data_IF_365007968142
#
_entry.id   IF_365007968142
#
_cell.length_a   1.000
_cell.length_b   1.000
_cell.length_c   1.000
_cell.angle_alpha   90.00
_cell.angle_beta   90.00
_cell.angle_gamma   90.00
#
_symmetry.space_group_name_H-M   'P 1'
#
loop_
_entity.id
_entity.type
_entity.pdbx_description
1 polymer ?
#
# COMPACT_ATOMS: atom_id res chain seq x y z
N UNK A 1 -55.05 35.04 14.63
CA UNK A 1 -53.53 34.11 15.42
C UNK A 1 -53.39 33.11 15.00
N UNK A 2 -53.42 32.27 14.31
CA UNK A 2 -53.56 30.82 13.51
C UNK A 2 -52.74 30.56 12.60
N UNK A 3 -52.63 31.81 11.54
CA UNK A 3 -51.64 31.79 10.41
C UNK A 3 -50.47 31.88 10.42
N UNK A 4 -49.88 32.40 11.59
CA UNK A 4 -48.73 32.66 12.17
C UNK A 4 -47.96 31.54 12.38
N UNK A 5 -48.77 30.96 13.27
CA UNK A 5 -48.15 29.82 13.85
C UNK A 5 -48.24 28.62 13.10
N UNK A 6 -48.95 28.00 11.94
CA UNK A 6 -48.77 27.26 10.48
C UNK A 6 -47.00 27.63 9.97
N UNK A 7 -47.22 28.97 9.41
CA UNK A 7 -45.83 29.53 8.73
C UNK A 7 -44.78 29.02 9.61
N UNK A 8 -44.62 29.35 10.71
CA UNK A 8 -43.89 29.14 12.02
C UNK A 8 -43.52 27.26 11.75
N UNK A 9 -44.43 26.70 11.93
CA UNK A 9 -43.91 25.01 11.74
C UNK A 9 -43.78 24.71 10.01
N UNK A 10 -43.71 25.22 9.01
CA UNK A 10 -43.54 24.89 7.82
C UNK A 10 -42.14 24.91 7.87
N UNK A 11 -41.59 26.46 7.86
CA UNK A 11 -40.38 26.84 8.02
C UNK A 11 -39.56 26.28 9.05
N UNK A 12 -39.98 26.04 10.23
CA UNK A 12 -39.08 25.05 10.90
C UNK A 12 -39.20 23.65 10.03
N UNK A 13 -39.78 23.24 9.79
CA UNK A 13 -39.91 21.42 9.47
C UNK A 13 -38.59 21.68 7.80
N UNK A 14 -38.91 22.99 7.01
CA UNK A 14 -37.34 23.24 5.99
C UNK A 14 -36.48 23.06 6.92
N UNK A 15 -35.81 24.25 7.86
CA UNK A 15 -34.97 24.23 8.41
C UNK A 15 -34.03 22.54 8.59
N UNK A 16 -35.01 21.63 9.65
CA UNK A 16 -34.54 20.67 9.80
C UNK A 16 -34.29 19.65 9.01
N UNK A 17 -35.45 19.45 7.76
CA UNK A 17 -35.12 18.48 6.93
C UNK A 17 -33.58 19.26 6.00
N UNK A 18 -33.74 20.20 5.57
CA UNK A 18 -31.89 20.60 4.89
C UNK A 18 -30.94 20.35 5.68
N UNK A 19 -30.61 20.20 6.98
CA UNK A 19 -29.83 19.48 8.25
C UNK A 19 -29.62 18.23 7.60
N UNK A 20 -30.54 17.36 7.44
CA UNK A 20 -30.56 15.92 6.95
C UNK A 20 -29.75 15.94 5.22
N UNK A 21 -30.43 16.85 4.54
CA UNK A 21 -30.05 17.04 3.51
C UNK A 21 -28.50 17.47 3.16
N UNK A 22 -28.20 18.25 3.60
CA UNK A 22 -26.48 18.50 3.72
C UNK A 22 -26.08 17.52 4.44
N UNK A 23 -26.43 16.62 5.35
CA UNK A 23 -25.59 15.81 6.17
C UNK A 23 -25.46 14.49 5.43
N UNK A 24 -26.41 13.89 4.54
CA UNK A 24 -26.58 13.16 3.72
C UNK A 24 -25.26 13.27 2.16
N UNK A 25 -25.98 14.81 2.22
CA UNK A 25 -24.82 14.92 0.67
C UNK A 25 -23.11 15.16 1.08
N UNK A 26 -22.81 15.50 1.95
CA UNK A 26 -21.26 15.30 2.79
C UNK A 26 -21.30 14.01 2.57
N UNK A 27 -21.73 12.86 3.66
CA UNK A 27 -21.70 11.53 3.47
C UNK A 27 -21.16 11.14 2.24
N UNK A 28 -22.35 11.13 1.17
CA UNK A 28 -22.40 10.96 -0.44
C UNK A 28 -20.33 11.37 -1.33
N UNK A 29 -20.83 12.80 -0.75
CA UNK A 29 -19.42 13.33 -1.41
C UNK A 29 -18.11 12.78 -0.44
N UNK A 30 -18.02 12.40 0.75
CA UNK A 30 -17.04 11.84 0.99
C UNK A 30 -16.51 10.28 0.87
N UNK A 31 -17.63 9.32 0.67
CA UNK A 31 -17.71 8.08 -0.11
C UNK A 31 -17.03 7.75 -1.04
N UNK A 32 -17.25 8.92 -2.20
CA UNK A 32 -17.55 9.13 -3.58
C UNK A 32 -16.05 9.54 -3.56
N UNK A 33 -15.41 10.10 -2.96
CA UNK A 33 -14.01 10.94 -2.98
C UNK A 33 -13.31 9.58 -2.33
N UNK A 34 -13.43 8.35 -1.10
CA UNK A 34 -12.74 7.91 -0.66
C UNK A 34 -12.40 6.56 -1.49
N UNK A 35 -13.79 6.41 -2.42
CA UNK A 35 -13.14 5.33 -3.40
C UNK A 35 -12.57 5.87 -4.48
N UNK A 36 -12.63 6.91 -4.85
CA UNK A 36 -11.92 7.88 -6.17
C UNK A 36 -10.16 7.84 -5.43
N UNK A 37 -10.10 8.05 -4.38
CA UNK A 37 -8.68 7.97 -3.84
C UNK A 37 -8.15 5.93 -3.65
N UNK A 38 -9.37 5.41 -3.19
CA UNK A 38 -9.07 3.82 -3.42
C UNK A 38 -8.75 3.28 -4.74
N UNK A 39 -9.14 3.96 -5.59
CA UNK A 39 -9.60 3.44 -7.41
C UNK A 39 -7.80 4.04 -7.99
N UNK A 40 -7.67 4.77 -7.11
CA UNK A 40 -6.57 5.49 -8.13
C UNK A 40 -4.52 4.84 -7.02
N UNK A 41 -5.02 4.52 -6.18
CA UNK A 41 -4.52 4.21 -5.12
C UNK A 41 -3.85 2.60 -6.37
N UNK A 42 -4.76 1.68 -6.02
CA UNK A 42 -5.13 0.75 -6.81
C UNK A 42 -4.68 0.33 -7.99
N UNK A 43 -4.84 1.55 -8.94
CA UNK A 43 -4.70 1.88 -10.44
C UNK A 43 -2.71 1.88 -10.39
N UNK A 44 -2.41 3.10 -9.22
CA UNK A 44 -0.99 3.02 -8.64
C UNK A 44 0.20 1.98 -8.58
N UNK A 45 -0.71 1.15 -7.48
CA UNK A 45 -0.39 -0.11 -7.01
C UNK A 45 -0.16 -0.92 -8.57
N UNK A 46 -0.70 -0.73 -9.18
CA UNK A 46 -0.85 -1.95 -10.39
C UNK A 46 0.25 -1.86 -11.69
N UNK A 47 0.23 -0.62 -11.41
CA UNK A 47 1.42 -0.20 -12.84
C UNK A 47 2.92 -1.24 -12.17
N UNK A 48 3.31 -1.18 -13.38
CA UNK A 48 4.24 -2.34 -14.24
C UNK A 48 5.36 -2.38 -13.25
N UNK A 49 5.52 -1.06 -12.26
CA UNK A 49 6.79 -1.19 -11.22
C UNK A 49 6.33 -0.80 -9.78
N UNK A 50 5.02 -1.56 -9.85
CA UNK A 50 4.11 -1.69 -8.62
C UNK A 50 4.07 -2.74 -7.85
N UNK A 51 4.01 -3.02 -6.61
CA UNK A 51 3.87 -4.33 -5.56
C UNK A 51 2.76 -4.96 -6.27
N UNK A 52 1.48 -4.65 -7.03
CA UNK A 52 0.35 -4.78 -7.68
C UNK A 52 0.42 -5.66 -8.90
N UNK A 53 2.09 -5.22 -9.76
CA UNK A 53 1.94 -5.61 -11.05
C UNK A 53 1.65 -7.18 -11.69
N UNK A 54 1.55 -7.80 -10.74
CA UNK A 54 1.28 -9.69 -11.10
C UNK A 54 0.01 -9.60 -10.92
N UNK A 55 -1.38 -8.42 -10.44
CA UNK A 55 -2.58 -8.78 -10.51
C UNK A 55 -3.17 -8.29 -12.01
N UNK A 56 -2.18 -8.24 -12.91
CA UNK A 56 -2.22 -7.21 -14.05
C UNK A 56 -1.94 -9.02 -15.28
N UNK A 57 -3.18 -9.37 -16.35
CA UNK A 57 -2.80 -10.25 -16.96
C UNK A 57 -1.80 -10.19 -17.65
N UNK A 58 -1.81 -8.77 -18.34
CA UNK A 58 -0.52 -8.37 -18.77
C UNK A 58 0.85 -8.58 -18.50
N UNK A 59 0.73 -8.63 -17.63
CA UNK A 59 1.86 -8.38 -16.63
C UNK A 59 2.86 -9.56 -15.90
N UNK A 60 1.17 -10.80 -15.46
CA UNK A 60 1.37 -11.40 -14.51
C UNK A 60 2.85 -12.67 -14.78
N UNK A 61 2.39 -12.93 -15.91
CA UNK A 61 3.58 -14.24 -16.50
C UNK A 61 4.89 -13.42 -16.33
N UNK A 62 5.25 -12.71 -16.20
CA UNK A 62 6.77 -11.55 -16.51
C UNK A 62 7.18 -11.50 -15.31
N UNK A 63 6.33 -11.09 -14.49
CA UNK A 63 6.09 -11.22 -12.94
C UNK A 63 6.54 -12.53 -11.95
N UNK A 64 5.79 -13.66 -12.41
CA UNK A 64 5.98 -14.84 -11.94
C UNK A 64 7.52 -14.90 -12.94
N UNK A 65 7.53 -15.09 -13.74
CA UNK A 65 9.29 -14.79 -14.14
C UNK A 65 10.45 -14.31 -13.26
N UNK A 66 10.08 -13.12 -13.38
CA UNK A 66 11.05 -12.13 -12.54
C UNK A 66 11.35 -12.85 -11.43
N UNK A 67 9.74 -12.83 -10.64
CA UNK A 67 10.13 -13.09 -9.07
C UNK A 67 11.09 -14.82 -8.99
N UNK A 68 10.78 -16.13 -10.09
CA UNK A 68 11.45 -16.85 -10.14
C UNK A 68 13.11 -16.67 -10.41
N UNK A 69 13.50 -15.69 -11.14
CA UNK A 69 14.84 -14.90 -11.48
C UNK A 69 15.34 -14.52 -10.10
N UNK A 70 15.00 -13.70 -9.35
CA UNK A 70 15.16 -12.90 -8.59
C UNK A 70 15.27 -13.82 -6.99
N UNK A 71 14.31 -14.94 -7.08
CA UNK A 71 15.22 -15.88 -5.99
C UNK A 71 16.31 -16.85 -6.17
N UNK A 72 17.02 -16.74 -7.09
CA UNK A 72 18.14 -17.37 -7.20
C UNK A 72 19.24 -16.38 -7.14
N UNK A 73 18.91 -14.35 -6.59
CA UNK A 73 19.90 -14.14 -6.26
C UNK A 73 20.22 -13.50 -5.09
N UNK A 74 21.74 -13.48 -5.04
CA UNK A 74 22.07 -13.33 -3.87
C UNK A 74 21.76 -11.64 -2.96
N UNK A 75 21.62 -11.50 -1.46
CA UNK A 75 20.84 -10.70 -1.10
C UNK A 75 21.50 -10.09 -0.29
N UNK A 76 22.63 -8.91 -1.26
CA UNK A 76 23.63 -8.00 -0.79
C UNK A 76 23.72 -6.52 -1.32
N UNK A 77 22.98 -6.41 -2.27
CA UNK A 77 22.82 -4.82 -2.76
C UNK A 77 22.30 -4.03 -1.52
N UNK A 78 23.20 -3.13 -1.47
CA UNK A 78 22.70 -2.28 -0.40
C UNK A 78 21.86 -0.88 -1.03
N UNK A 79 21.16 -0.53 -0.25
CA UNK A 79 19.95 0.46 -0.25
C UNK A 79 19.98 1.34 0.24
N UNK A 80 19.71 2.37 0.20
CA UNK A 80 19.70 3.99 1.43
C UNK A 80 18.18 3.79 1.30
N UNK A 81 17.59 3.49 2.82
CA UNK A 81 16.19 3.37 2.98
C UNK A 81 16.10 4.77 4.28
N UNK A 82 15.34 6.06 3.96
CA UNK A 82 15.35 6.79 4.76
C UNK A 82 16.60 7.00 5.73
N UNK A 83 17.44 6.71 6.87
CA UNK A 83 18.40 6.87 7.68
C UNK A 83 18.78 5.21 7.93
N UNK A 84 18.61 4.65 7.06
CA UNK A 84 19.23 2.95 7.29
C UNK A 84 19.78 2.80 5.94
N UNK A 85 20.75 1.67 5.89
CA UNK A 85 20.93 1.27 4.33
C UNK A 85 20.38 -0.49 4.71
N UNK A 86 19.16 -0.77 3.16
CA UNK A 86 19.18 -2.36 3.65
C UNK A 86 19.86 -3.35 2.58
N UNK A 87 19.59 -4.73 2.72
CA UNK A 87 20.18 -5.52 1.43
C UNK A 87 19.10 -5.91 0.83
N UNK A 88 18.96 -6.07 -0.25
CA UNK A 88 18.03 -6.52 -1.15
C UNK A 88 18.74 -7.01 -2.25
N UNK A 89 17.58 -8.02 -2.85
CA UNK A 89 18.64 -9.19 -4.05
C UNK A 89 19.53 -7.94 -4.77
N UNK A 90 20.18 -8.84 -5.76
CA UNK A 90 21.28 -7.83 -6.79
C UNK A 90 20.36 -8.01 -7.75
N UNK A 91 20.51 -6.99 -8.77
CA UNK A 91 20.07 -6.01 -10.08
C UNK A 91 18.49 -5.31 -9.82
N UNK A 92 18.18 -5.28 -8.55
CA UNK A 92 17.05 -5.06 -8.07
C UNK A 92 17.32 -3.12 -7.70
N UNK A 93 16.02 -2.86 -7.39
CA UNK A 93 15.82 -1.14 -6.45
C UNK A 93 14.66 -1.14 -6.02
N UNK A 94 14.82 -0.15 -5.28
CA UNK A 94 13.51 0.51 -4.18
C UNK A 94 12.49 1.34 -5.32
N UNK A 95 11.48 0.90 -5.17
CA UNK A 95 10.15 2.16 -5.43
C UNK A 95 10.38 3.22 -4.22
N UNK A 96 10.05 3.96 -4.57
CA UNK A 96 10.11 5.22 -3.51
C UNK A 96 8.72 5.67 -3.11
N UNK A 97 8.25 5.13 -3.97
CA UNK A 97 6.93 5.81 -4.00
C UNK A 97 5.71 5.06 -3.13
N UNK A 98 6.25 3.27 -3.32
CA UNK A 98 5.66 2.14 -2.59
C UNK A 98 6.43 1.68 -1.75
N UNK A 99 7.86 1.50 -1.09
CA UNK A 99 8.53 0.93 -0.71
C UNK A 99 8.82 -0.13 -1.30
N UNK A 100 8.01 -0.76 -2.50
CA UNK A 100 8.47 -2.18 -2.97
C UNK A 100 9.63 -2.50 -3.89
N UNK A 101 10.11 -3.22 -4.24
CA UNK A 101 11.59 -3.95 -5.01
C UNK A 101 11.01 -4.04 -6.46
N UNK A 102 11.45 -3.63 -7.40
CA UNK A 102 11.60 -3.93 -8.61
C UNK A 102 12.82 -4.28 -9.40
N UNK A 103 12.49 -4.93 -10.32
CA UNK A 103 13.68 -5.70 -10.80
C UNK A 103 14.30 -4.69 -11.82
N UNK A 104 15.45 -4.54 -12.21
CA UNK A 104 16.24 -3.23 -12.95
C UNK A 104 16.00 -3.57 -13.88
N UNK A 105 16.37 -5.11 -14.59
CA UNK A 105 15.90 -5.59 -16.13
C UNK A 105 15.10 -5.45 -16.44
N UNK A 106 14.00 -6.02 -16.11
CA UNK A 106 12.64 -5.57 -16.66
C UNK A 106 12.14 -4.45 -16.15
N UNK A 107 11.52 -3.81 -15.19
CA UNK A 107 10.82 -3.01 -14.77
C UNK A 107 9.87 -3.48 -13.84
N UNK A 108 9.68 -4.76 -13.62
CA UNK A 108 8.62 -5.22 -13.09
C UNK A 108 8.69 -5.02 -11.34
N UNK A 109 7.99 -4.42 -10.95
CA UNK A 109 7.57 -4.80 -9.33
C UNK A 109 7.48 -6.15 -8.48
N UNK A 110 7.33 -6.42 -7.45
CA UNK A 110 7.09 -7.56 -6.96
C UNK A 110 6.64 -7.32 -5.39
N UNK A 111 5.71 -7.87 -5.01
CA UNK A 111 5.14 -7.82 -3.39
C UNK A 111 6.20 -7.93 -2.66
N UNK A 112 7.00 -7.12 -2.70
CA UNK A 112 8.34 -7.24 -0.92
C UNK A 112 8.44 -5.51 -1.02
N UNK A 113 7.98 -5.18 0.32
CA UNK A 113 7.88 -3.65 0.59
C UNK A 113 8.36 -3.50 1.62
N UNK A 114 9.14 -2.11 1.82
CA UNK A 114 9.98 -1.43 3.17
C UNK A 114 8.89 -0.53 3.45
N UNK A 115 8.96 -0.18 4.96
CA UNK A 115 7.99 0.88 5.31
C UNK A 115 8.39 1.36 6.84
N UNK A 116 8.18 2.55 6.78
CA UNK A 116 8.58 3.43 8.22
C UNK A 116 7.01 3.03 9.37
N UNK A 117 6.33 2.75 8.37
CA UNK A 117 4.83 2.38 9.50
C UNK A 117 4.78 1.25 9.94
N UNK A 118 4.14 1.26 11.32
CA UNK A 118 4.22 0.11 12.32
C UNK A 118 3.27 -1.26 11.39
N UNK A 119 4.31 -1.97 11.70
CA UNK A 119 3.44 -3.46 11.04
C UNK A 119 4.54 -4.32 12.01
N UNK A 120 3.74 -5.80 12.21
CA UNK A 120 4.25 -6.73 12.90
C UNK A 120 5.63 -7.29 12.53
N UNK A 121 5.77 -7.33 11.43
CA UNK A 121 7.53 -7.89 10.96
C UNK A 121 8.03 -6.15 11.06
N UNK A 122 9.19 -6.18 11.97
CA UNK A 122 9.66 -5.09 11.86
C UNK A 122 11.52 -5.08 12.37
N UNK A 123 12.23 -4.03 12.40
CA UNK A 123 13.05 -4.34 12.98
C UNK A 123 13.84 -2.44 13.63
N UNK A 124 14.28 -2.00 14.59
CA UNK A 124 14.10 -0.54 14.85
C UNK A 124 15.85 -0.34 14.99
N UNK A 125 15.97 0.84 14.08
CA UNK A 125 17.39 1.10 14.59
C UNK A 125 17.06 2.64 14.60
N UNK A 126 18.83 2.81 15.54
CA UNK A 126 18.16 4.55 15.92
C UNK A 126 16.87 5.09 16.51
N UNK A 127 16.15 4.46 17.27
CA UNK A 127 14.77 4.69 17.88
C UNK A 127 13.41 4.67 16.85
N UNK A 128 13.99 4.72 15.54
CA UNK A 128 12.78 4.14 13.94
C UNK A 128 12.95 2.84 14.10
N UNK A 129 11.36 2.77 14.29
CA UNK A 129 11.13 1.54 13.34
C UNK A 129 10.75 1.09 12.02
N UNK A 130 11.22 0.21 11.89
CA UNK A 130 11.01 -0.10 10.22
C UNK A 130 10.26 -1.25 9.90
N UNK A 131 9.57 -1.19 8.80
CA UNK A 131 8.71 -2.62 8.76
C UNK A 131 8.77 -2.83 7.34
N UNK A 132 8.43 -4.58 6.89
CA UNK A 132 8.37 -5.15 5.97
C UNK A 132 6.99 -5.83 5.73
N UNK A 133 6.95 -5.86 4.25
CA UNK A 133 5.29 -6.84 4.24
C UNK A 133 5.56 -6.96 2.85
N UNK A 134 4.91 -8.61 2.85
CA UNK A 134 5.39 -9.13 1.35
C UNK A 134 3.41 -9.89 1.35
N UNK A 135 3.57 -10.63 -0.23
CA UNK A 135 2.36 -11.43 -0.67
C UNK A 135 2.88 -12.98 0.44
N UNK A 136 2.30 -13.05 1.49
CA UNK A 136 2.65 -14.69 2.18
C UNK A 136 1.93 -15.74 1.64
N UNK A 137 1.15 -15.77 0.57
CA UNK A 137 0.14 -16.53 -0.27
C UNK A 137 1.41 -16.90 -1.31
N UNK A 138 2.09 -16.38 -2.28
CA UNK A 138 2.92 -16.62 -3.09
C UNK A 138 4.60 -17.29 -2.11
N UNK A 139 4.56 -18.64 -2.69
CA UNK A 139 5.73 -19.26 -1.66
C UNK A 139 6.88 -18.66 -2.23
N UNK A 140 7.41 -18.21 -3.69
CA UNK A 140 8.73 -17.79 -4.33
C UNK A 140 8.73 -16.48 -3.74
N UNK A 141 7.44 -15.14 -3.69
CA UNK A 141 7.79 -14.21 -2.70
C UNK A 141 8.20 -14.43 -1.47
N UNK A 142 7.84 -15.34 -0.63
CA UNK A 142 7.65 -15.36 0.80
C UNK A 142 9.28 -16.01 0.93
N UNK A 143 9.63 -16.88 0.45
CA UNK A 143 10.86 -17.37 0.09
C UNK A 143 12.50 -16.34 -0.37
N UNK A 144 11.72 -15.41 -1.20
CA UNK A 144 12.44 -14.32 -1.27
C UNK A 144 13.05 -13.27 0.28
N UNK A 145 11.24 -13.21 0.39
CA UNK A 145 11.19 -11.84 1.53
C UNK A 145 11.71 -12.32 2.82
N UNK A 146 11.60 -14.17 3.24
CA UNK A 146 12.23 -14.73 4.51
C UNK A 146 13.55 -14.10 4.37
N UNK A 147 14.62 -14.43 3.48
CA UNK A 147 16.16 -14.78 3.42
C UNK A 147 16.52 -12.91 3.35
N UNK A 148 15.69 -12.17 2.60
CA UNK A 148 16.00 -10.24 3.16
C UNK A 148 15.28 -9.98 4.82
N UNK A 149 14.83 -10.43 5.05
CA UNK A 149 14.14 -10.40 6.65
C UNK A 149 15.53 -10.81 7.68
N UNK A 150 16.08 -12.06 7.57
CA UNK A 150 17.07 -12.79 7.92
C UNK A 150 18.64 -11.63 7.63
N UNK A 151 18.45 -11.63 6.51
CA UNK A 151 20.33 -11.00 6.31
C UNK A 151 19.68 -9.32 6.79
N UNK A 152 18.91 -8.53 7.09
CA UNK A 152 18.47 -7.52 7.64
C UNK A 152 17.69 -7.06 9.05
N UNK A 153 18.24 -8.20 9.93
CA UNK A 153 17.63 -8.79 10.92
C UNK A 153 16.05 -8.48 11.35
N UNK A 154 15.16 -8.29 10.21
CA UNK A 154 13.82 -8.36 10.61
C UNK A 154 12.81 -9.11 11.55
N UNK A 155 12.08 -8.86 12.36
CA UNK A 155 11.71 -9.84 13.23
C UNK A 155 9.98 -9.55 13.10
N UNK A 156 9.88 -11.08 13.52
CA UNK A 156 8.37 -11.42 12.52
C UNK A 156 7.51 -11.78 13.79
N UNK A 157 6.01 -10.84 14.24
CA UNK A 157 5.55 -10.99 15.27
C UNK A 157 4.23 -10.95 14.99
N UNK A 158 4.07 -11.38 13.67
CA UNK A 158 2.49 -11.59 13.28
C UNK A 158 2.16 -12.49 14.00
N UNK A 159 0.55 -12.59 14.57
CA UNK A 159 -0.14 -13.59 15.13
C UNK A 159 -1.08 -14.34 14.18
#
# INVERSE_FOLDING_TARGET
MMLKKGIVLIMLGLIFSSCDLIYYGKIAVYENKYRAESERETREATKKDGPGAISKDEYKEDVERVINDIKKRPVNKRVEFEETTLLIPENTRLNLKHGNIVDEKTGYGIFISFSINSHCISKKVNNKKYSFFFDKNDANVARIAKEIMRVNGFEDTCK
#
